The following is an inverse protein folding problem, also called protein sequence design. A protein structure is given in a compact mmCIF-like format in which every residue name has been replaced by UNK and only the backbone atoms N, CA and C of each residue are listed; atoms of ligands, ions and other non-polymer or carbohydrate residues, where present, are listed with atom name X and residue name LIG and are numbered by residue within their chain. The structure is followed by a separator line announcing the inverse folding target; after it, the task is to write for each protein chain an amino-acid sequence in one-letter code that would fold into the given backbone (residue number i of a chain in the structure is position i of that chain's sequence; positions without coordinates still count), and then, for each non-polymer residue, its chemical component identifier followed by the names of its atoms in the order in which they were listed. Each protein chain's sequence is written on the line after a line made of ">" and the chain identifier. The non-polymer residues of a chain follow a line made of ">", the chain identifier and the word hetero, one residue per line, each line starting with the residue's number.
data_IF_924687682843
#
_entry.id   IF_924687682843
#
_cell.length_a   1.000
_cell.length_b   1.000
_cell.length_c   1.000
_cell.angle_alpha   90.00
_cell.angle_beta   90.00
_cell.angle_gamma   90.00
#
_symmetry.space_group_name_H-M   'P 1'
#
loop_
_entity.id
_entity.type
_entity.pdbx_description
1 polymer ?
#
# COMPACT_ATOMS: atom_id res chain seq x y z
N UNK A 1 -6.69 -16.02 16.41
CA UNK A 1 -6.05 -16.44 17.51
C UNK A 1 -4.28 -15.73 17.35
N UNK A 2 -3.38 -14.66 17.72
CA UNK A 2 -2.68 -14.10 17.39
C UNK A 2 -1.40 -15.03 17.07
N UNK A 3 -0.83 -15.16 15.60
CA UNK A 3 0.35 -15.94 15.46
C UNK A 3 1.45 -15.33 15.40
N UNK A 4 2.73 -15.87 15.73
CA UNK A 4 3.72 -15.05 15.96
C UNK A 4 3.86 -13.66 14.60
N UNK A 5 3.20 -14.42 13.37
CA UNK A 5 3.86 -13.56 12.49
C UNK A 5 2.88 -12.43 12.33
N UNK A 6 1.90 -12.11 12.89
CA UNK A 6 0.63 -11.11 13.05
C UNK A 6 1.27 -9.86 14.11
N UNK A 7 1.77 -10.48 15.38
CA UNK A 7 2.45 -9.39 16.56
C UNK A 7 3.81 -8.72 15.61
N UNK A 8 4.38 -9.89 14.70
CA UNK A 8 5.62 -9.02 13.99
C UNK A 8 5.31 -7.79 12.95
N UNK A 9 4.37 -8.10 12.39
CA UNK A 9 4.00 -7.28 11.86
C UNK A 9 3.07 -6.28 12.04
N UNK A 10 2.53 -6.28 13.59
CA UNK A 10 1.93 -5.40 13.94
C UNK A 10 3.19 -4.27 14.63
N UNK A 11 4.52 -4.53 15.14
CA UNK A 11 5.57 -3.89 15.71
C UNK A 11 5.99 -3.45 14.53
N UNK A 12 6.36 -4.01 13.53
CA UNK A 12 7.33 -3.54 12.38
C UNK A 12 6.01 -2.08 11.56
N UNK A 13 5.11 -2.51 11.82
CA UNK A 13 4.02 -1.14 11.36
C UNK A 13 3.83 0.21 12.19
N UNK A 14 4.24 0.07 13.47
CA UNK A 14 4.26 0.60 14.84
C UNK A 14 6.07 1.29 14.46
N UNK A 15 6.94 0.81 14.50
CA UNK A 15 8.27 1.64 13.82
C UNK A 15 7.98 2.02 12.35
N UNK A 16 7.53 1.62 11.51
CA UNK A 16 7.39 2.61 10.25
C UNK A 16 6.71 3.79 10.50
N UNK A 17 5.35 3.63 11.40
CA UNK A 17 4.97 5.05 11.84
C UNK A 17 5.64 6.13 12.74
N UNK A 18 6.25 5.34 13.58
CA UNK A 18 7.12 6.06 14.71
C UNK A 18 8.44 6.51 13.64
N UNK A 19 9.16 6.30 12.99
CA UNK A 19 10.20 6.79 12.27
C UNK A 19 9.77 7.62 11.16
N UNK A 20 8.58 7.44 10.88
CA UNK A 20 7.87 8.80 9.82
C UNK A 20 8.87 8.44 8.44
N UNK A 21 9.03 8.24 7.51
CA UNK A 21 9.83 8.03 6.42
C UNK A 21 9.54 8.98 5.54
N UNK A 22 9.90 9.91 4.88
CA UNK A 22 9.17 10.92 4.12
C UNK A 22 9.22 10.02 2.80
N UNK A 23 7.85 10.74 2.27
CA UNK A 23 7.64 9.50 0.77
C UNK A 23 7.38 8.24 0.84
N UNK A 24 7.46 7.63 2.46
CA UNK A 24 6.95 6.21 2.46
C UNK A 24 5.74 6.23 3.51
N UNK A 25 4.67 5.43 2.57
CA UNK A 25 3.54 4.99 3.38
C UNK A 25 3.34 3.96 3.59
N UNK A 26 2.77 2.73 4.25
CA UNK A 26 2.15 1.31 4.27
C UNK A 26 0.80 1.11 4.80
N UNK A 27 -0.16 0.22 4.51
CA UNK A 27 -0.59 -0.05 5.45
C UNK A 27 -1.59 -1.73 4.92
N UNK A 28 -2.35 -2.17 6.16
CA UNK A 28 -2.73 -3.64 5.75
C UNK A 28 -4.08 -3.65 4.85
N UNK A 29 -4.02 -4.43 4.22
CA UNK A 29 -5.24 -4.38 3.03
C UNK A 29 -6.20 -5.53 3.32
N UNK A 30 -5.62 -6.67 4.30
CA UNK A 30 -6.17 -7.76 4.61
C UNK A 30 -6.45 -7.48 6.14
N UNK A 31 -7.49 -8.21 7.04
CA UNK A 31 -7.60 -8.28 8.14
C UNK A 31 -6.60 -9.10 8.64
N UNK A 32 -6.32 -10.00 8.26
CA UNK A 32 -5.06 -10.78 8.90
C UNK A 32 -3.33 -10.38 8.47
N UNK A 33 -3.52 -9.43 8.31
CA UNK A 33 -2.29 -8.64 7.74
C UNK A 33 -1.40 -9.11 7.23
N UNK A 34 -1.55 -10.54 5.76
CA UNK A 34 -0.51 -10.95 5.15
C UNK A 34 -0.73 -10.31 3.70
N UNK A 35 -1.69 -8.86 3.97
CA UNK A 35 -1.62 -8.39 2.26
C UNK A 35 -1.70 -6.66 2.91
N UNK A 36 -0.65 -6.33 2.22
CA UNK A 36 -0.47 -4.71 2.42
C UNK A 36 -0.06 -4.02 1.00
N UNK A 37 -0.52 -2.50 1.18
CA UNK A 37 -0.36 -1.82 0.44
C UNK A 37 0.82 -0.71 1.25
N UNK A 38 1.58 -0.33 -0.25
CA UNK A 38 2.44 0.60 -0.04
C UNK A 38 2.71 1.70 -0.74
N UNK A 39 2.88 2.98 -0.54
CA UNK A 39 3.47 3.72 -1.93
C UNK A 39 4.86 4.21 -1.19
N UNK A 40 5.71 4.91 -2.67
CA UNK A 40 7.00 4.96 -2.07
C UNK A 40 7.11 6.14 -3.27
N UNK A 41 7.50 7.24 -2.50
CA UNK A 41 8.29 8.78 -3.47
C UNK A 41 9.44 8.23 -4.04
N UNK A 42 9.81 8.62 -4.80
CA UNK A 42 11.32 8.89 -5.29
C UNK A 42 12.05 10.14 -4.55
N UNK A 43 13.36 9.56 -4.33
CA UNK A 43 14.15 10.36 -3.42
C UNK A 43 13.92 11.78 -3.86
N UNK A 44 14.44 13.44 -3.33
CA UNK A 44 14.98 14.07 -3.60
C UNK A 44 16.48 14.40 -4.20
N UNK A 45 16.92 15.46 -5.24
CA UNK A 45 17.72 15.28 -6.12
C UNK A 45 17.76 14.36 -7.16
N UNK A 46 17.13 13.38 -7.10
CA UNK A 46 16.95 12.29 -8.52
C UNK A 46 16.21 12.54 -9.31
N UNK A 47 16.02 11.79 -10.55
CA UNK A 47 15.18 11.98 -11.57
C UNK A 47 13.49 11.61 -11.19
N UNK A 48 13.52 10.60 -10.18
CA UNK A 48 12.63 10.10 -9.55
C UNK A 48 11.85 11.11 -8.36
N UNK A 49 12.22 11.85 -8.14
CA UNK A 49 11.97 13.23 -7.08
C UNK A 49 10.07 13.76 -7.81
N UNK A 50 9.60 13.45 -6.77
CA UNK A 50 7.56 13.60 -6.68
C UNK A 50 6.86 12.63 -7.72
N UNK A 51 7.76 11.62 -8.13
CA UNK A 51 6.55 10.48 -8.94
C UNK A 51 6.73 9.34 -7.68
N UNK A 52 5.58 8.66 -7.67
CA UNK A 52 4.60 7.95 -6.57
C UNK A 52 4.20 6.47 -6.98
N UNK A 53 5.28 5.35 -6.37
CA UNK A 53 4.86 4.22 -6.66
C UNK A 53 4.04 3.42 -5.84
N UNK A 54 3.29 2.97 -6.04
CA UNK A 54 2.26 1.92 -5.52
C UNK A 54 2.63 0.63 -5.28
N UNK A 55 2.82 0.17 -4.49
CA UNK A 55 2.85 -1.58 -4.28
C UNK A 55 2.14 -2.20 -3.61
N UNK A 56 2.57 -3.31 -3.57
CA UNK A 56 1.48 -4.87 -3.34
C UNK A 56 2.53 -5.75 -2.60
N UNK A 57 2.75 -5.87 -1.34
CA UNK A 57 3.34 -6.85 -0.30
C UNK A 57 2.48 -7.78 0.02
N UNK A 58 2.85 -9.03 -0.15
CA UNK A 58 2.57 -10.02 0.38
C UNK A 58 3.05 -11.29 1.03
N UNK A 59 2.71 -11.15 2.97
CA UNK A 59 3.76 -11.49 3.61
C UNK A 59 3.20 -13.16 3.89
N UNK A 60 3.88 -14.09 4.19
CA UNK A 60 3.35 -15.83 4.97
C UNK A 60 3.75 -16.15 5.81
N UNK A 61 2.99 -17.18 6.35
CA UNK A 61 3.04 -17.44 7.71
C UNK A 61 4.83 -17.65 8.69
N UNK A 62 5.25 -17.60 7.64
CA UNK A 62 7.08 -17.82 7.85
C UNK A 62 7.79 -16.47 7.87
N UNK A 63 6.90 -15.15 8.26
CA UNK A 63 7.34 -14.08 7.84
C UNK A 63 8.74 -13.57 9.19
N UNK A 64 9.77 -13.16 8.36
CA UNK A 64 10.76 -12.67 9.36
C UNK A 64 11.92 -13.71 8.75
N UNK A 65 11.81 -14.95 8.40
CA UNK A 65 12.22 -16.31 8.30
C UNK A 65 12.03 -16.38 6.95
N UNK A 66 10.89 -15.87 6.01
CA UNK A 66 10.96 -15.76 4.62
C UNK A 66 10.65 -14.42 4.36
N UNK A 67 11.49 -13.94 3.23
CA UNK A 67 10.96 -12.38 2.84
C UNK A 67 9.61 -12.75 2.29
N UNK A 68 9.07 -11.16 2.24
CA UNK A 68 7.72 -11.20 1.63
C UNK A 68 8.12 -11.18 0.17
N UNK A 69 7.00 -11.10 -0.54
CA UNK A 69 6.91 -10.77 -2.35
C UNK A 69 6.14 -9.62 -1.96
N UNK A 70 7.13 -8.61 -3.35
CA UNK A 70 6.92 -7.43 -3.39
C UNK A 70 6.80 -7.18 -4.49
N UNK A 71 5.70 -6.32 -5.46
CA UNK A 71 5.27 -5.55 -6.80
C UNK A 71 5.22 -4.74 -6.65
N UNK A 72 5.60 -3.73 -7.82
CA UNK A 72 4.95 -2.27 -8.01
C UNK A 72 4.15 -2.51 -8.71
N UNK A 73 2.85 -1.72 -8.20
CA UNK A 73 1.55 -1.60 -9.27
C UNK A 73 1.63 -0.75 -10.25
N UNK A 74 2.64 0.74 -9.97
CA UNK A 74 2.84 1.43 -10.58
C UNK A 74 4.45 0.93 -11.31
N UNK A 75 4.62 0.03 -12.23
CA UNK A 75 5.73 -0.54 -12.42
C UNK A 75 6.34 0.41 -12.75
N UNK A 76 7.75 1.23 -12.34
CA UNK A 76 8.67 1.60 -12.81
C UNK A 76 9.41 1.05 -14.27
N UNK A 77 9.93 2.19 -15.69
CA UNK A 77 10.64 1.90 -15.95
C UNK A 77 12.10 2.11 -15.67
N UNK A 78 12.45 1.01 -15.26
CA UNK A 78 14.10 0.54 -14.01
C UNK A 78 14.42 -0.67 -14.51
N UNK A 79 16.11 -0.58 -14.49
CA UNK A 79 16.72 -1.69 -14.56
C UNK A 79 16.15 -2.92 -13.71
N UNK A 80 15.94 -2.97 -12.61
CA UNK A 80 15.78 -3.87 -11.83
C UNK A 80 14.60 -4.31 -11.27
N UNK A 81 13.48 -3.45 -12.38
CA UNK A 81 11.92 -4.14 -12.14
C UNK A 81 11.51 -4.74 -13.37
N UNK A 82 11.04 -5.72 -13.32
CA UNK A 82 10.39 -6.49 -14.03
C UNK A 82 8.89 -5.74 -14.43
N UNK A 83 8.98 -5.37 -16.26
CA UNK A 83 8.50 -4.55 -16.94
C UNK A 83 6.66 -4.93 -16.83
N UNK A 84 6.67 -6.75 -16.60
CA UNK A 84 5.19 -6.98 -17.00
C UNK A 84 4.63 -7.68 -15.33
N UNK A 85 5.45 -7.83 -14.28
CA UNK A 85 5.17 -8.48 -13.11
C UNK A 85 5.07 -7.27 -12.13
N UNK A 86 6.23 -6.58 -12.42
CA UNK A 86 6.38 -5.61 -11.51
C UNK A 86 7.51 -5.59 -10.00
N UNK A 87 7.88 -7.07 -10.06
CA UNK A 87 8.85 -7.48 -9.23
C UNK A 87 10.26 -6.72 -9.43
N UNK A 88 10.08 -6.40 -8.16
CA UNK A 88 11.73 -5.88 -7.69
C UNK A 88 12.68 -7.10 -7.97
N UNK A 89 13.50 -6.63 -8.46
CA UNK A 89 14.65 -7.71 -7.84
C UNK A 89 15.86 -7.41 -7.58
N UNK A 90 15.61 -7.19 -5.69
CA UNK A 90 16.75 -6.80 -4.96
C UNK A 90 17.00 -8.01 -3.97
N UNK A 91 18.35 -8.01 -3.86
CA UNK A 91 19.29 -9.34 -3.37
C UNK A 91 18.30 -9.36 -1.67
N UNK A 92 18.20 -8.78 -0.82
CA UNK A 92 17.40 -8.42 0.20
C UNK A 92 16.38 -9.54 0.12
N UNK A 93 15.33 -9.99 -1.16
CA UNK A 93 14.33 -10.11 -1.32
C UNK A 93 14.76 -11.82 -2.16
N UNK A 94 15.73 -11.56 -2.35
CA UNK A 94 15.69 -12.85 -3.57
C UNK A 94 17.40 -13.35 -3.39
N UNK A 95 17.85 -13.26 -2.73
CA UNK A 95 19.32 -14.38 -2.36
C UNK A 95 18.88 -14.45 -0.91
N UNK A 96 19.02 -15.94 -0.48
CA UNK A 96 18.54 -16.50 0.66
C UNK A 96 19.71 -15.63 1.56
N UNK A 97 20.57 -15.89 0.79
CA UNK A 97 22.11 -15.81 2.00
C UNK A 97 22.14 -14.14 2.77
N UNK A 98 21.13 -13.79 1.53
CA UNK A 98 21.71 -11.96 2.15
C UNK A 98 19.97 -11.74 2.90
N UNK A 99 19.45 -12.67 3.21
CA UNK A 99 18.36 -12.35 3.73
C UNK A 99 18.60 -12.58 5.28
N UNK A 100 17.78 -11.62 6.15
CA UNK A 100 18.12 -11.75 7.68
C UNK A 100 16.91 -11.32 7.97
N UNK A 101 16.56 -11.92 9.32
CA UNK A 101 15.42 -12.13 10.15
C UNK A 101 15.48 -10.67 10.81
N UNK A 102 16.49 -9.69 10.78
CA UNK A 102 16.62 -8.93 11.36
C UNK A 102 15.56 -7.42 10.24
N UNK A 103 15.41 -8.01 8.55
CA UNK A 103 14.56 -6.93 8.39
C UNK A 103 13.47 -6.53 8.27
N UNK A 104 12.87 -5.51 8.66
CA UNK A 104 11.30 -5.03 8.75
C UNK A 104 11.19 -4.67 7.63
N UNK A 105 9.73 -4.17 7.92
CA UNK A 105 8.72 -3.58 6.87
C UNK A 105 9.85 -2.18 6.36
N UNK A 106 10.16 -1.63 7.73
CA UNK A 106 10.91 -0.59 7.13
C UNK A 106 12.21 -0.43 6.13
N UNK A 107 12.83 -1.51 6.91
CA UNK A 107 13.87 -1.99 6.22
C UNK A 107 13.85 -1.86 4.71
N UNK A 108 12.71 -3.06 4.07
CA UNK A 108 12.41 -3.38 3.24
C UNK A 108 11.90 -1.99 2.18
N UNK A 109 11.24 -0.99 2.59
CA UNK A 109 10.53 -0.26 2.21
C UNK A 109 11.25 1.10 1.69
N UNK A 110 12.62 1.26 2.64
CA UNK A 110 13.71 1.90 2.40
C UNK A 110 14.96 1.60 1.44
N UNK A 111 14.93 0.25 1.43
CA UNK A 111 15.76 -0.40 0.37
C UNK A 111 15.24 -0.28 -1.48
N UNK A 112 13.94 -0.45 -1.14
CA UNK A 112 13.45 -0.28 -2.11
C UNK A 112 13.18 1.22 -3.14
N UNK A 113 13.11 2.09 -2.16
CA UNK A 113 13.63 3.80 -2.37
C UNK A 113 14.29 4.31 -2.79
N UNK A 114 15.55 3.41 -1.98
CA UNK A 114 17.47 3.90 -2.47
C UNK A 114 17.55 3.06 -4.01
N UNK A 115 16.59 2.09 -3.77
CA UNK A 115 17.29 1.56 -5.14
C UNK A 115 16.77 1.91 -6.20
N UNK A 116 15.20 2.75 -6.29
CA UNK A 116 15.11 2.92 -7.61
C UNK A 116 16.06 4.57 -7.67
N UNK A 117 16.79 5.12 -6.78
CA UNK A 117 17.21 6.10 -7.54
C UNK A 117 19.24 5.47 -7.66
N UNK A 118 19.53 4.08 -7.39
CA UNK A 118 20.56 3.28 -7.41
C UNK A 118 20.55 1.86 -8.02
N UNK A 119 20.15 1.95 -9.49
CA UNK A 119 20.12 1.13 -10.17
C UNK A 119 21.22 0.00 -10.44
N UNK A 120 20.94 -0.98 -10.00
CA UNK A 120 22.46 -1.98 -10.30
C UNK A 120 22.29 -2.85 -11.73
N UNK A 121 23.39 -1.89 -12.69
CA UNK A 121 23.53 -2.36 -13.85
C UNK A 121 23.73 -3.86 -14.53
N UNK A 122 24.68 -4.81 -13.50
CA UNK A 122 24.55 -5.89 -13.39
C UNK A 122 23.86 -6.70 -13.74
N UNK A 123 23.56 -7.49 -14.76
CA UNK A 123 22.89 -8.96 -15.08
C UNK A 123 20.87 -7.54 -14.36
N UNK A 124 20.89 -6.53 -15.81
CA UNK A 124 19.44 -6.03 -15.75
C UNK A 124 18.15 -6.76 -15.52
N UNK A 125 17.22 -6.62 -15.04
CA UNK A 125 15.80 -7.20 -15.12
C UNK A 125 15.61 -7.21 -16.49
N UNK A 126 15.46 -5.45 -16.97
CA UNK A 126 15.00 -4.61 -17.53
C UNK A 126 16.06 -3.89 -18.22
N UNK A 127 16.62 -5.08 -19.42
CA UNK A 127 17.53 -4.62 -20.21
C UNK A 127 17.11 -3.37 -21.14
N UNK A 128 16.35 -2.65 -21.46
CA UNK A 128 16.15 -1.43 -22.38
C UNK A 128 16.13 -0.50 -21.29
N UNK A 129 15.54 -0.28 -20.49
CA UNK A 129 15.73 0.54 -18.99
C UNK A 129 17.84 0.83 -18.87
N UNK A 130 18.37 -0.28 -18.53
CA UNK A 130 19.48 -0.22 -18.67
C UNK A 130 20.40 0.25 -19.77
N UNK A 131 20.20 -0.40 -20.42
CA UNK A 131 20.95 0.41 -21.95
C UNK A 131 20.40 1.82 -22.54
N UNK A 132 19.31 2.37 -22.03
CA UNK A 132 19.15 3.77 -22.65
C UNK A 132 19.56 4.63 -21.49
N UNK A 133 19.75 3.95 -19.84
CA UNK A 133 20.04 4.79 -18.93
C UNK A 133 21.72 4.73 -18.98
N UNK A 134 22.59 3.48 -19.77
CA UNK A 134 23.91 3.79 -19.70
C UNK A 134 24.59 4.56 -20.76
N UNK A 135 23.68 4.53 -21.95
CA UNK A 135 23.45 5.40 -23.26
C UNK A 135 23.36 7.00 -23.21
N UNK A 136 22.54 7.25 -22.38
CA UNK A 136 22.34 8.77 -22.46
C UNK A 136 20.87 8.93 -21.31
N UNK A 137 21.75 9.08 -19.78
CA UNK A 137 20.74 9.76 -19.04
C UNK A 137 19.47 10.78 -18.78
N UNK A 138 19.39 11.50 -20.14
CA UNK A 138 18.70 12.44 -20.09
C UNK A 138 17.34 12.26 -20.89
N UNK A 139 17.83 11.61 -22.15
CA UNK A 139 16.56 10.67 -22.65
C UNK A 139 15.66 9.65 -21.68
N UNK A 140 16.58 8.98 -21.12
CA UNK A 140 16.12 7.54 -20.07
C UNK A 140 14.95 8.53 -19.11
N UNK A 141 15.46 9.72 -18.77
CA UNK A 141 14.56 10.70 -18.02
C UNK A 141 13.33 11.15 -18.76
N UNK A 142 13.82 11.58 -20.06
CA UNK A 142 12.42 12.13 -20.35
C UNK A 142 11.26 10.63 -20.90
N UNK A 143 11.93 9.52 -20.89
CA UNK A 143 11.11 8.41 -21.29
C UNK A 143 10.51 8.00 -19.98
N UNK A 144 11.11 8.02 -18.52
CA UNK A 144 10.57 7.96 -17.19
C UNK A 144 9.41 9.01 -17.34
N UNK A 145 9.75 10.03 -17.37
CA UNK A 145 8.42 11.16 -17.15
C UNK A 145 7.43 11.10 -18.34
N UNK A 146 7.84 10.84 -19.55
CA UNK A 146 6.66 10.66 -20.43
C UNK A 146 5.59 9.43 -20.33
N UNK A 147 6.15 8.10 -19.47
CA UNK A 147 5.26 6.93 -19.23
C UNK A 147 4.55 6.68 -18.26
N UNK A 148 5.27 7.78 -17.17
CA UNK A 148 4.67 8.01 -15.57
C UNK A 148 2.99 9.10 -16.12
N UNK A 149 3.46 9.96 -17.28
CA UNK A 149 2.45 11.08 -17.67
C UNK A 149 1.70 10.51 -18.20
N UNK A 150 1.44 9.00 -19.28
CA UNK A 150 0.60 8.50 -19.81
C UNK A 150 -0.72 8.18 -18.83
N UNK A 151 -1.89 8.22 -19.34
CA UNK A 151 -3.51 7.65 -18.66
C UNK A 151 -3.25 6.36 -18.72
N UNK A 152 -2.74 5.34 -17.85
CA UNK A 152 -2.51 3.99 -18.13
C UNK A 152 -3.96 3.25 -18.31
N UNK A 153 -3.80 2.93 -19.36
CA UNK A 153 -5.37 2.18 -19.85
C UNK A 153 -5.10 1.06 -19.32
N UNK A 154 -5.03 1.05 -18.15
CA UNK A 154 -5.02 -0.47 -17.33
C UNK A 154 -6.21 -0.09 -16.07
N UNK A 155 -7.36 0.35 -16.58
CA UNK A 155 -7.97 1.02 -15.11
C UNK A 155 -9.97 -0.53 -15.70
N UNK A 156 -9.33 -1.97 -16.32
CA UNK A 156 -10.56 -2.80 -16.34
C UNK A 156 -9.75 -3.87 -15.55
N UNK A 157 -10.98 -4.75 -14.93
CA UNK A 157 -10.29 -5.64 -14.14
C UNK A 157 -9.92 -5.32 -12.34
N UNK A 158 -10.06 -4.02 -11.50
CA UNK A 158 -10.52 -4.17 -10.34
C UNK A 158 -12.16 -3.72 -10.07
N UNK A 159 -13.04 -4.43 -9.26
CA UNK A 159 -13.86 -3.93 -8.37
C UNK A 159 -14.04 -2.20 -8.91
N UNK A 160 -14.98 -1.74 -9.58
CA UNK A 160 -15.32 0.07 -9.58
C UNK A 160 -15.76 0.22 -8.15
N UNK A 161 -14.47 1.07 -7.57
CA UNK A 161 -14.77 2.04 -6.62
C UNK A 161 -15.80 2.91 -7.16
N UNK A 162 -17.11 3.41 -6.62
CA UNK A 162 -17.97 4.36 -6.81
C UNK A 162 -17.33 5.70 -7.16
N UNK A 163 -17.04 5.79 -8.47
CA UNK A 163 -16.56 7.30 -9.28
C UNK A 163 -17.32 8.66 -8.89
N UNK A 164 -17.59 8.71 -7.27
CA UNK A 164 -18.06 10.44 -7.01
C UNK A 164 -17.74 10.37 -5.37
N UNK A 165 -16.96 11.62 -4.88
CA UNK A 165 -16.50 12.09 -3.83
C UNK A 165 -17.95 11.86 -2.95
N UNK A 166 -19.16 12.81 -3.86
CA UNK A 166 -20.21 13.45 -3.43
C UNK A 166 -21.20 12.03 -2.74
N UNK A 167 -20.89 11.02 -2.83
CA UNK A 167 -21.93 10.15 -2.34
C UNK A 167 -21.62 9.44 -0.58
N UNK A 168 -20.49 10.16 -0.22
CA UNK A 168 -20.92 9.78 1.49
C UNK A 168 -21.53 10.71 2.47
N UNK A 169 -22.48 11.30 1.46
CA UNK A 169 -23.79 11.87 2.26
C UNK A 169 -24.50 11.03 2.25
N UNK A 170 -24.73 10.31 4.19
CA UNK A 170 -25.99 9.20 3.71
C UNK A 170 -27.23 10.25 3.95
N UNK A 171 -28.13 9.63 2.74
CA UNK A 171 -29.37 11.03 2.29
C UNK A 171 -29.97 10.60 3.74
N UNK A 172 -29.77 12.24 4.55
CA UNK A 172 -30.50 12.58 6.56
C UNK A 172 -31.82 13.23 4.96
N UNK A 173 -32.66 11.78 5.06
CA UNK A 173 -33.99 12.78 4.44
C UNK A 173 -34.29 13.50 6.28
N UNK A 174 -34.34 14.86 5.79
CA UNK A 174 -35.32 15.47 6.78
C UNK A 174 -36.49 14.82 7.43
N UNK A 175 -36.75 13.86 8.31
CA UNK A 175 -38.05 13.76 8.84
C UNK A 175 -38.71 15.06 8.96
N UNK A 176 -40.09 15.35 8.57
CA UNK A 176 -40.77 16.25 9.92
C UNK A 176 -41.13 15.79 10.87
N UNK A 177 -41.59 16.77 11.19
CA UNK A 177 -42.04 16.84 13.24
C UNK A 177 -42.83 15.80 13.36
N UNK A 178 -43.98 15.66 12.59
CA UNK A 178 -45.13 14.85 12.47
C UNK A 178 -44.71 12.76 12.13
N UNK A 179 -44.25 13.29 11.63
CA UNK A 179 -43.23 11.84 10.93
C UNK A 179 -42.22 11.10 12.34
N UNK A 180 -42.02 12.12 12.87
CA UNK A 180 -41.15 11.77 13.79
C UNK A 180 -41.83 11.44 15.18
N UNK A 181 -43.02 12.32 15.42
CA UNK A 181 -43.78 11.97 16.20
C UNK A 181 -44.83 10.47 16.55
N UNK A 182 -45.13 10.43 15.37
CA UNK A 182 -45.88 9.21 14.86
C UNK A 182 -45.25 7.89 15.17
N UNK A 183 -43.49 8.19 14.92
CA UNK A 183 -42.71 7.06 14.62
C UNK A 183 -42.37 6.60 15.94
N UNK A 184 -42.04 7.83 16.63
CA UNK A 184 -41.55 7.65 18.15
C UNK A 184 -41.95 7.53 19.36
N UNK A 185 -43.53 8.23 19.61
CA UNK A 185 -44.56 8.13 19.94
C UNK A 185 -45.60 6.87 21.01
N UNK A 186 -45.38 5.66 19.98
CA UNK A 186 -45.49 4.37 20.17
C UNK A 186 -44.59 3.31 20.69
N UNK A 187 -43.10 4.24 20.50
CA UNK A 187 -41.83 3.26 21.28
C UNK A 187 -41.70 3.78 22.55
N UNK A 188 -41.95 5.05 23.29
CA UNK A 188 -42.10 5.77 24.22
C UNK A 188 -42.84 5.27 25.66
N UNK A 189 -43.09 4.58 25.36
CA UNK A 189 -44.99 4.04 26.95
C UNK A 189 -44.49 2.73 27.10
N UNK A 190 -43.00 2.34 27.83
CA UNK A 190 -42.52 1.59 29.19
C UNK A 190 -44.08 1.73 30.07
N UNK A 191 -45.29 0.73 29.61
CA UNK A 191 -45.63 0.67 31.40
C UNK A 191 -44.47 0.16 32.48
N UNK A 192 -44.62 0.33 33.10
CA UNK A 192 -43.58 0.68 34.30
C UNK A 192 -44.30 -1.13 34.88
N UNK A 193 -44.10 -2.21 34.62
CA UNK A 193 -43.74 -3.40 35.39
C UNK A 193 -43.73 -3.27 36.91
N UNK A 194 -44.87 -3.23 37.00
CA UNK A 194 -45.02 -3.34 39.10
C UNK A 194 -44.36 -4.89 39.35
N UNK A 195 -43.02 -5.20 39.49
CA UNK A 195 -42.11 -6.02 40.12
C UNK A 195 -41.66 -5.36 41.22
N UNK A 196 -41.82 -4.48 41.98
CA UNK A 196 -40.90 -4.30 43.13
C UNK A 196 -41.92 -3.79 44.17
N UNK A 197 -43.09 -4.71 44.99
CA UNK A 197 -43.26 -4.64 46.00
C UNK A 197 -43.20 -5.79 46.62
N UNK A 198 -42.39 -6.22 47.71
CA UNK A 198 -42.25 -7.11 48.66
C UNK A 198 -42.93 -6.60 49.70
N UNK A 199 -43.61 -7.23 50.49
CA UNK A 199 -44.59 -6.95 51.76
C UNK A 199 -43.29 -6.58 53.11
#
# INVERSE_FOLDING_TARGET
>A
MHCRTDFLLERDFQELKENNFKGITAFPVSEDLMEWGADIEGLQNTFWHGLFFQLKINFTSQYNFVPPVVKFLTIPFHPNVDQNTGRACIDILDDPDKWNTSYTLSSILLTLQVMLSNPVLENPVNLEAAQMLIKDESLYKQEVLRLLNQPTQLRNNSPEFPKDPDKLIRSTKAISFNDYYKTWSGIATSKATEYYRSP
#
